data_IF_077275513855
#
_entry.id   IF_077275513855
#
_cell.length_a   1.000
_cell.length_b   1.000
_cell.length_c   1.000
_cell.angle_alpha   90.00
_cell.angle_beta   90.00
_cell.angle_gamma   90.00
#
_symmetry.space_group_name_H-M   'P 1'
#
loop_
_entity.id
_entity.type
_entity.pdbx_description
1 polymer ?
#
# COMPACT_ATOMS: atom_id res chain seq x y z
N UNK A 1 14.90 -0.22 5.86
CA UNK A 1 13.98 -0.19 4.76
C UNK A 1 13.95 1.18 4.50
N UNK A 2 13.50 2.08 5.74
CA UNK A 2 13.46 3.56 5.09
C UNK A 2 14.27 4.27 4.60
N UNK A 3 15.37 4.00 4.80
CA UNK A 3 16.76 4.46 4.14
C UNK A 3 16.85 4.14 3.05
N UNK A 4 16.33 3.14 2.10
CA UNK A 4 16.51 2.25 1.00
C UNK A 4 15.62 3.15 0.17
N UNK A 5 13.95 3.58 0.40
CA UNK A 5 12.89 3.53 0.47
C UNK A 5 13.45 5.48 -0.43
N UNK A 6 13.81 5.87 0.49
CA UNK A 6 14.68 7.29 0.30
C UNK A 6 15.29 7.68 -1.18
N UNK A 7 16.07 6.91 -1.63
CA UNK A 7 16.78 6.92 -2.47
C UNK A 7 15.92 7.45 -3.86
N UNK A 8 16.07 8.52 -3.86
CA UNK A 8 15.49 9.09 -5.30
C UNK A 8 16.45 8.98 -6.90
N UNK A 9 16.99 7.98 -6.87
CA UNK A 9 18.47 8.08 -7.88
C UNK A 9 17.78 7.08 -8.95
N UNK A 10 17.72 7.22 -10.45
CA UNK A 10 17.20 6.23 -11.50
C UNK A 10 18.04 5.80 -12.58
N UNK A 11 19.72 6.44 -12.21
CA UNK A 11 20.70 6.07 -13.11
C UNK A 11 21.67 5.35 -11.94
N UNK A 12 22.02 3.61 -12.26
CA UNK A 12 22.66 3.30 -11.63
C UNK A 12 22.68 1.70 -11.15
N UNK A 13 23.62 0.44 -10.97
CA UNK A 13 23.05 -0.86 -10.75
C UNK A 13 22.24 -0.69 -9.75
N UNK A 14 21.76 -0.01 -9.12
CA UNK A 14 21.05 -0.03 -7.95
C UNK A 14 19.19 -0.03 -8.17
N UNK A 15 18.45 -1.41 -7.98
CA UNK A 15 17.32 -1.74 -8.66
C UNK A 15 16.57 -0.93 -7.65
N UNK A 16 17.07 0.44 -6.65
CA UNK A 16 15.47 1.04 -5.76
C UNK A 16 14.29 2.01 -6.89
N UNK A 17 14.73 1.95 -7.48
CA UNK A 17 13.13 2.84 -8.56
C UNK A 17 12.30 2.10 -8.51
N UNK A 18 12.78 0.78 -8.54
CA UNK A 18 11.09 0.00 -8.62
C UNK A 18 10.22 -0.08 -7.62
N UNK A 19 11.46 -0.46 -6.42
CA UNK A 19 10.59 -1.01 -5.04
C UNK A 19 9.89 0.34 -4.44
N UNK A 20 10.70 1.61 -4.70
CA UNK A 20 10.79 3.09 -4.12
C UNK A 20 8.80 3.29 -4.88
N UNK A 21 8.71 3.43 -6.59
CA UNK A 21 7.57 3.52 -7.34
C UNK A 21 6.59 2.70 -6.94
N UNK A 22 6.83 1.10 -6.98
CA UNK A 22 5.55 0.19 -6.05
C UNK A 22 5.19 0.75 -4.58
N UNK A 23 5.95 0.73 -3.87
CA UNK A 23 5.93 2.04 -1.98
C UNK A 23 5.12 3.05 -2.54
N UNK A 24 5.47 4.00 -3.37
CA UNK A 24 4.53 5.04 -4.00
C UNK A 24 3.31 4.99 -4.19
N UNK A 25 3.11 3.69 -5.25
CA UNK A 25 1.77 3.82 -5.52
C UNK A 25 0.94 3.22 -4.60
N UNK A 26 1.49 2.09 -3.75
CA UNK A 26 0.79 1.59 -2.25
C UNK A 26 0.54 2.47 -1.28
N UNK A 27 1.26 3.66 -1.55
CA UNK A 27 0.80 4.56 -0.21
C UNK A 27 -0.34 5.97 -1.00
N UNK A 28 -0.39 5.64 -2.07
CA UNK A 28 -0.72 6.89 -3.02
C UNK A 28 -2.12 6.52 -3.49
N UNK A 29 -2.08 4.91 -3.70
CA UNK A 29 -3.41 4.81 -5.32
C UNK A 29 -3.84 3.47 -4.35
N UNK A 30 -3.29 2.38 -4.06
CA UNK A 30 -3.58 0.89 -3.90
C UNK A 30 -3.86 0.77 -2.21
N UNK A 31 -2.76 1.16 -1.88
CA UNK A 31 -3.22 0.59 -0.03
C UNK A 31 -2.73 -0.90 0.24
N UNK A 32 -2.22 -1.49 -0.66
CA UNK A 32 -2.17 -2.95 -0.92
C UNK A 32 -0.31 -3.14 0.38
N UNK A 33 -1.21 -3.57 1.10
CA UNK A 33 -0.35 -4.11 2.48
C UNK A 33 -0.24 -5.52 2.74
N UNK A 34 0.71 -6.21 3.21
CA UNK A 34 1.01 -7.39 3.62
C UNK A 34 1.09 -7.75 5.11
N UNK A 35 -0.31 -7.49 5.68
CA UNK A 35 0.00 -7.65 7.06
C UNK A 35 -0.11 -9.04 7.21
N UNK A 36 -0.34 -9.73 8.56
CA UNK A 36 -0.50 -11.08 8.92
C UNK A 36 -1.10 -11.24 10.56
N UNK A 37 -1.89 -11.99 10.34
CA UNK A 37 -2.61 -12.25 11.86
C UNK A 37 -2.66 -13.65 12.40
N UNK A 38 -1.71 -14.47 11.89
CA UNK A 38 -1.45 -15.80 12.55
C UNK A 38 -0.97 -15.98 13.93
N UNK A 39 -0.60 -14.88 14.34
CA UNK A 39 -0.21 -15.25 16.24
C UNK A 39 1.51 -15.93 15.90
N UNK A 40 2.04 -16.21 17.14
CA UNK A 40 3.06 -16.35 17.58
C UNK A 40 3.23 -18.09 17.33
N UNK A 41 2.80 -18.73 16.90
CA UNK A 41 1.93 -20.19 16.63
C UNK A 41 1.96 -20.16 15.04
N UNK A 42 1.58 -19.28 14.10
CA UNK A 42 1.14 -19.39 13.23
C UNK A 42 2.83 -19.35 12.15
N UNK A 43 2.56 -19.74 10.59
CA UNK A 43 3.80 -20.04 9.66
C UNK A 43 4.45 -19.11 9.53
N UNK A 44 3.73 -17.67 9.36
CA UNK A 44 4.38 -16.22 9.12
C UNK A 44 5.18 -15.73 10.47
N UNK A 45 4.67 -16.04 11.78
CA UNK A 45 4.92 -15.71 12.89
C UNK A 45 4.17 -14.63 13.52
N UNK A 46 4.68 -13.69 14.44
CA UNK A 46 3.97 -12.87 14.90
C UNK A 46 3.13 -11.99 14.21
N UNK A 47 2.05 -10.94 14.67
CA UNK A 47 1.78 -10.22 13.73
C UNK A 47 2.76 -8.68 13.36
N UNK A 48 1.70 -8.83 12.06
CA UNK A 48 2.84 -7.40 11.26
C UNK A 48 1.36 -6.39 11.28
N UNK A 49 1.15 -5.64 11.99
CA UNK A 49 0.35 -4.71 11.84
C UNK A 49 0.52 -3.76 10.83
N UNK A 50 -0.54 -3.58 10.01
CA UNK A 50 -1.29 -2.76 9.33
C UNK A 50 -0.32 -0.97 9.36
N UNK A 51 -0.06 -0.58 10.94
CA UNK A 51 0.43 0.62 11.13
C UNK A 51 2.23 0.68 10.65
N UNK A 52 2.42 -0.17 10.77
CA UNK A 52 4.00 -0.35 10.16
C UNK A 52 4.52 -0.23 8.79
N UNK A 53 3.42 -0.42 8.00
CA UNK A 53 3.36 0.09 6.42
C UNK A 53 2.83 2.06 6.49
N UNK A 54 1.73 1.80 7.28
CA UNK A 54 1.00 3.33 7.15
C UNK A 54 2.43 4.64 7.41
N UNK A 55 2.80 3.61 8.55
CA UNK A 55 4.18 4.85 9.27
C UNK A 55 5.21 4.94 8.07
N UNK A 56 5.63 3.58 7.32
CA UNK A 56 6.80 3.91 6.60
C UNK A 56 6.03 4.71 5.67
N UNK A 57 5.12 4.91 5.16
CA UNK A 57 4.75 5.80 3.69
C UNK A 57 4.99 7.31 4.48
N UNK A 58 4.49 7.64 5.56
CA UNK A 58 4.77 8.91 6.37
C UNK A 58 6.29 9.25 6.11
N UNK A 59 7.29 8.15 6.57
CA UNK A 59 8.78 8.21 6.73
C UNK A 59 9.80 8.13 5.49
N UNK A 60 9.08 7.47 4.64
CA UNK A 60 10.00 7.55 3.15
C UNK A 60 9.01 9.23 2.64
N UNK A 61 7.85 9.01 1.90
CA UNK A 61 7.38 10.22 1.32
C UNK A 61 6.99 11.64 2.42
N UNK A 62 6.87 11.72 3.66
CA UNK A 62 6.69 12.53 4.22
C UNK A 62 5.38 12.80 4.85
N UNK A 63 5.49 13.74 5.90
CA UNK A 63 4.37 13.87 7.07
C UNK A 63 2.79 13.97 6.14
N UNK A 64 2.69 14.12 5.02
CA UNK A 64 1.67 14.44 4.51
C UNK A 64 0.66 12.84 4.27
N UNK A 65 1.59 11.93 4.05
CA UNK A 65 1.07 11.00 3.72
C UNK A 65 1.21 10.01 4.99
N UNK A 66 -0.02 10.67 5.91
CA UNK A 66 -0.58 9.40 6.71
C UNK A 66 -1.90 8.27 6.27
N UNK A 67 -2.53 8.02 7.70
CA UNK A 67 -3.44 7.26 8.15
C UNK A 67 -4.55 7.94 6.58
N UNK A 68 -5.15 9.22 7.00
CA UNK A 68 -6.29 9.81 7.04
C UNK A 68 -5.41 9.80 5.05
N UNK A 69 -4.83 10.50 4.57
CA UNK A 69 -4.76 10.82 3.41
C UNK A 69 -4.48 9.48 2.67
N UNK A 70 -4.39 7.77 3.35
CA UNK A 70 -3.95 6.59 2.48
C UNK A 70 -5.49 6.23 2.33
N UNK A 71 -6.55 6.66 3.07
CA UNK A 71 -7.80 6.20 3.58
C UNK A 71 -8.36 6.53 2.09
N UNK A 72 -7.88 8.05 1.97
CA UNK A 72 -8.87 8.88 0.77
C UNK A 72 -8.05 8.77 -0.16
N UNK A 73 -7.27 8.31 -0.35
CA UNK A 73 -6.31 8.01 -2.07
C UNK A 73 -7.24 6.95 -2.42
N UNK A 74 -7.06 5.79 -1.09
CA UNK A 74 -7.54 4.33 -1.76
C UNK A 74 -9.20 4.45 -2.33
N UNK A 75 -10.27 5.61 -1.29
CA UNK A 75 -11.18 5.24 -2.02
C UNK A 75 -11.68 5.96 -3.46
N UNK A 76 -10.20 7.28 -3.74
CA UNK A 76 -10.63 8.07 -4.83
C UNK A 76 -10.38 7.09 -6.11
N UNK A 77 -9.25 6.32 -5.95
CA UNK A 77 -8.44 5.08 -6.86
C UNK A 77 -9.75 3.78 -7.32
N UNK A 78 -10.42 3.75 -5.82
CA UNK A 78 -11.70 2.72 -6.08
C UNK A 78 -13.01 3.41 -6.80
N UNK A 79 -12.67 4.42 -6.50
CA UNK A 79 -14.14 5.41 -7.37
C UNK A 79 -14.28 5.93 -8.97
N UNK A 80 -12.70 5.47 -9.31
CA UNK A 80 -12.28 5.78 -10.89
C UNK A 80 -12.07 4.36 -11.22
N UNK A 81 -11.51 3.67 -10.83
CA UNK A 81 -11.41 2.27 -11.57
C UNK A 81 -12.58 1.34 -11.23
N UNK A 82 -13.70 1.47 -10.06
CA UNK A 82 -14.02 0.38 -9.08
C UNK A 82 -13.95 -0.53 -8.48
N UNK A 83 -15.01 -0.63 -7.58
CA UNK A 83 -14.17 -1.54 -6.29
C UNK A 83 -15.09 -2.57 -6.51
N UNK A 84 -14.34 -3.93 -5.84
CA UNK A 84 -14.80 -5.03 -5.62
C UNK A 84 -16.80 -5.15 -5.71
N UNK A 85 -17.29 -4.63 -4.55
CA UNK A 85 -18.30 -4.13 -4.96
C UNK A 85 -19.63 -3.80 -6.14
N UNK A 86 -18.99 -3.00 -6.80
CA UNK A 86 -18.91 -2.41 -8.02
C UNK A 86 -19.10 -3.41 -9.07
N UNK A 87 -18.50 -4.41 -8.83
CA UNK A 87 -18.42 -5.70 -9.33
C UNK A 87 -19.14 -6.64 -9.19
N UNK A 88 -19.47 -6.95 -8.00
CA UNK A 88 -20.19 -7.50 -7.62
C UNK A 88 -22.10 -7.36 -8.03
N UNK A 89 -21.97 -6.29 -7.85
CA UNK A 89 -23.57 -5.43 -8.32
C UNK A 89 -23.47 -5.93 -9.70
N UNK A 90 -22.95 -5.30 -10.82
CA UNK A 90 -22.70 -5.96 -12.30
C UNK A 90 -22.91 -7.08 -12.70
N UNK A 91 -22.39 -8.33 -11.50
CA UNK A 91 -22.54 -10.02 -11.88
C UNK A 91 -23.95 -10.29 -11.20
N UNK A 92 -24.50 -9.57 -10.10
CA UNK A 92 -25.48 -10.04 -9.73
C UNK A 92 -27.30 -8.91 -10.06
N UNK A 93 -26.77 -8.52 -11.47
CA UNK A 93 -27.45 -7.71 -12.24
C UNK A 93 -27.88 -7.80 -13.37
N UNK A 94 -26.28 -8.94 -14.27
CA UNK A 94 -26.75 -8.83 -15.48
C UNK A 94 -27.49 -10.38 -15.25
N UNK A 95 -27.83 -11.29 -14.84
CA UNK A 95 -27.66 -12.60 -14.50
C UNK A 95 -29.36 -12.94 -14.49
#
# INVERSE_FOLDING_TARGET
MIKYLRREEFDGQNFDSGARSWTWQTCTEFGYYQTTDGGPKGIFGDVTPLSVFVNMCTDVFGKKFDANYIDAAVRATLAHYGSAEDFEYLLNTRF
#
